data_IF_004808012216
#
_entry.id   IF_004808012216
#
_cell.length_a   1.000
_cell.length_b   1.000
_cell.length_c   1.000
_cell.angle_alpha   90.00
_cell.angle_beta   90.00
_cell.angle_gamma   90.00
#
_symmetry.space_group_name_H-M   'P 1'
#
loop_
_entity.id
_entity.type
_entity.pdbx_description
1 polymer ?
#
# COMPACT_ATOMS: atom_id res chain seq x y z
N UNK A 1 27.23 15.28 -24.34
CA UNK A 1 26.85 14.00 -25.18
C UNK A 1 25.52 13.20 -24.16
N UNK A 2 24.58 14.05 -24.24
CA UNK A 2 23.67 13.03 -23.24
C UNK A 2 22.90 11.69 -24.32
N UNK A 3 23.05 10.64 -23.39
CA UNK A 3 22.73 9.41 -24.08
C UNK A 3 21.42 9.08 -23.18
N UNK A 4 19.91 9.35 -24.00
CA UNK A 4 18.71 9.20 -23.48
C UNK A 4 18.91 7.71 -23.49
N UNK A 5 18.33 6.66 -22.76
CA UNK A 5 18.19 5.01 -22.71
C UNK A 5 16.24 4.96 -22.56
N UNK A 6 15.87 5.40 -23.11
CA UNK A 6 14.40 4.37 -23.27
C UNK A 6 13.66 3.57 -22.85
N UNK A 7 13.63 2.90 -21.54
CA UNK A 7 13.68 1.69 -21.35
C UNK A 7 12.04 1.16 -21.87
N UNK A 8 12.42 0.86 -22.92
CA UNK A 8 10.72 0.12 -23.22
C UNK A 8 10.34 -1.49 -22.45
N UNK A 9 9.37 -1.13 -21.61
CA UNK A 9 9.50 -2.49 -20.72
C UNK A 9 8.00 -3.26 -22.01
N UNK A 10 8.39 -4.31 -22.23
CA UNK A 10 7.49 -5.48 -22.48
C UNK A 10 6.41 -6.01 -21.49
N UNK A 11 4.70 -5.49 -21.95
CA UNK A 11 4.09 -5.96 -21.35
C UNK A 11 4.43 -8.13 -20.95
N UNK A 12 4.29 -8.41 -19.93
CA UNK A 12 4.07 -9.23 -19.81
C UNK A 12 2.79 -9.98 -19.22
N UNK A 13 2.41 -10.95 -19.31
CA UNK A 13 0.97 -11.66 -19.34
C UNK A 13 0.85 -11.74 -17.89
N UNK A 14 0.33 -11.38 -17.12
CA UNK A 14 0.39 -11.56 -15.27
C UNK A 14 -1.02 -11.96 -14.91
N UNK A 15 -1.08 -13.31 -14.74
CA UNK A 15 -2.76 -13.99 -14.35
C UNK A 15 -2.92 -13.82 -13.15
N UNK A 16 -2.24 -13.12 -12.30
CA UNK A 16 -2.56 -12.99 -10.59
C UNK A 16 -2.97 -11.53 -10.62
N UNK A 17 -4.17 -10.70 -10.04
CA UNK A 17 -4.93 -9.39 -9.93
C UNK A 17 -3.27 -9.07 -9.19
N UNK A 18 -3.00 -9.68 -7.54
CA UNK A 18 -2.00 -9.05 -6.63
C UNK A 18 -0.82 -8.84 -7.26
N UNK A 19 -0.56 -9.55 -8.48
CA UNK A 19 0.78 -8.75 -8.66
C UNK A 19 1.12 -7.91 -10.04
N UNK A 20 -0.19 -6.98 -10.83
CA UNK A 20 0.16 -6.20 -11.24
C UNK A 20 0.19 -5.03 -10.68
N UNK A 21 0.36 -4.77 -9.12
CA UNK A 21 0.33 -3.79 -8.46
C UNK A 21 1.90 -3.43 -8.36
N UNK A 22 3.24 -4.21 -8.68
CA UNK A 22 4.28 -3.65 -8.63
C UNK A 22 5.07 -3.22 -10.16
N UNK A 23 4.05 -3.34 -11.29
CA UNK A 23 4.53 -2.81 -12.55
C UNK A 23 4.09 -0.72 -13.00
N UNK A 24 3.33 -0.66 -12.44
CA UNK A 24 2.70 0.23 -12.77
C UNK A 24 3.07 1.70 -11.98
N UNK A 25 3.64 1.59 -10.80
CA UNK A 25 3.91 2.93 -9.94
C UNK A 25 5.00 3.96 -10.10
N UNK A 26 5.63 4.19 -10.83
CA UNK A 26 6.45 5.35 -11.20
C UNK A 26 5.55 6.87 -11.40
N UNK A 27 5.83 7.51 -10.28
CA UNK A 27 5.37 9.15 -10.32
C UNK A 27 5.03 9.84 -8.62
N UNK A 28 6.24 10.49 -8.01
CA UNK A 28 5.78 11.04 -7.01
C UNK A 28 4.79 12.00 -7.08
N UNK A 29 4.16 12.42 -6.30
CA UNK A 29 3.28 13.32 -6.36
C UNK A 29 1.46 12.54 -6.33
N UNK A 30 0.52 13.16 -5.54
CA UNK A 30 -0.65 12.62 -5.30
C UNK A 30 -1.23 11.71 -6.37
N UNK A 31 -1.31 10.37 -6.31
CA UNK A 31 -1.89 9.79 -7.36
C UNK A 31 -3.48 10.22 -7.85
N UNK A 32 -3.68 10.58 -8.69
CA UNK A 32 -4.56 10.88 -9.19
C UNK A 32 -5.83 9.50 -9.37
N UNK A 33 -6.93 9.28 -8.76
CA UNK A 33 -8.09 8.52 -9.36
C UNK A 33 -7.62 7.07 -9.31
N UNK A 34 -7.02 6.06 -10.22
CA UNK A 34 -7.09 4.81 -10.99
C UNK A 34 -6.56 3.95 -9.70
N UNK A 35 -5.15 4.01 -9.07
CA UNK A 35 -5.09 3.10 -8.28
C UNK A 35 -5.88 3.35 -6.76
N UNK A 36 -6.37 4.17 -6.62
CA UNK A 36 -6.83 4.62 -5.27
C UNK A 36 -8.08 4.26 -5.59
N UNK A 37 -8.77 3.57 -6.76
CA UNK A 37 -10.08 3.22 -6.56
C UNK A 37 -9.91 1.41 -6.98
N UNK A 38 -9.11 0.80 -6.47
CA UNK A 38 -8.76 -0.27 -6.49
C UNK A 38 -8.56 -0.77 -4.99
N UNK A 39 -8.30 0.16 -4.07
CA UNK A 39 -8.48 0.51 -2.68
C UNK A 39 -9.50 0.79 -2.01
N UNK A 40 -10.03 1.19 -2.75
CA UNK A 40 -11.64 1.23 -2.45
C UNK A 40 -12.67 0.51 -2.66
N UNK A 41 -12.03 -0.09 -4.00
CA UNK A 41 -13.16 -1.01 -4.32
C UNK A 41 -12.91 -2.86 -3.41
N UNK A 42 -11.78 -2.46 -2.68
CA UNK A 42 -11.52 -3.60 -1.29
C UNK A 42 -12.57 -3.19 -0.24
N UNK A 43 -12.13 -2.23 0.45
CA UNK A 43 -12.59 -1.68 1.27
C UNK A 43 -14.18 -1.91 1.11
N UNK A 44 -14.63 -1.47 0.09
CA UNK A 44 -16.29 -1.49 -0.01
C UNK A 44 -16.64 -3.11 -0.26
N UNK A 45 -15.83 -3.88 -0.04
CA UNK A 45 -16.48 -4.73 0.37
C UNK A 45 -16.97 -5.60 1.95
N UNK A 46 -16.47 -4.31 2.63
CA UNK A 46 -16.27 -4.99 4.02
C UNK A 46 -17.67 -3.33 4.43
N UNK A 47 -18.40 -3.58 4.02
CA UNK A 47 -19.34 -2.41 3.85
C UNK A 47 -20.09 -2.36 5.67
N UNK A 48 -20.12 -3.66 6.43
CA UNK A 48 -20.67 -3.33 7.64
C UNK A 48 -19.50 -3.26 8.63
N UNK A 49 -18.36 -3.09 8.01
CA UNK A 49 -17.12 -3.06 8.96
C UNK A 49 -16.98 -1.86 9.56
N UNK A 50 -16.14 -1.54 10.33
CA UNK A 50 -16.00 -0.05 10.74
C UNK A 50 -15.02 0.76 10.57
N UNK A 51 -15.36 2.12 10.06
CA UNK A 51 -14.19 2.82 9.19
C UNK A 51 -13.11 3.02 10.12
N UNK A 52 -12.94 2.71 11.36
CA UNK A 52 -11.47 3.21 11.77
C UNK A 52 -10.94 1.79 11.90
N UNK A 53 -10.96 0.29 11.40
CA UNK A 53 -10.73 -0.66 11.62
C UNK A 53 -10.38 -0.51 9.72
N UNK A 54 -10.85 0.22 8.85
CA UNK A 54 -10.70 0.38 7.78
C UNK A 54 -9.34 1.03 7.51
N UNK A 55 -9.16 2.58 8.10
CA UNK A 55 -8.08 3.36 7.93
C UNK A 55 -6.79 2.54 8.30
N UNK A 56 -7.00 1.44 9.72
CA UNK A 56 -6.14 0.40 9.58
C UNK A 56 -5.70 -0.27 8.51
N UNK A 57 -6.31 -0.13 7.36
CA UNK A 57 -6.24 -0.83 6.08
C UNK A 57 -4.66 -0.02 5.19
N UNK A 58 -3.61 -0.60 4.86
CA UNK A 58 -3.02 0.07 3.97
C UNK A 58 -1.88 -1.12 3.16
N UNK A 59 -1.77 -0.50 1.84
CA UNK A 59 -0.34 -0.84 1.32
C UNK A 59 0.64 -0.44 0.99
N UNK A 60 1.87 -1.85 1.36
CA UNK A 60 3.56 -1.63 1.40
C UNK A 60 3.97 -1.97 0.15
N UNK A 61 4.69 -0.93 -0.66
CA UNK A 61 5.24 -1.10 -1.94
C UNK A 61 6.96 -0.81 -1.54
N UNK A 62 8.20 -1.52 -2.24
CA UNK A 62 9.20 -1.09 -2.31
C UNK A 62 9.23 -0.45 -3.69
N UNK A 63 9.91 0.93 -3.48
CA UNK A 63 10.70 1.48 -4.98
C UNK A 63 12.21 0.96 -4.99
N UNK A 64 12.71 1.17 -6.02
CA UNK A 64 14.30 1.10 -6.41
C UNK A 64 14.65 2.30 -7.43
N UNK A 65 15.05 3.23 -7.02
CA UNK A 65 15.92 4.61 -7.66
C UNK A 65 16.92 4.54 -7.33
N UNK A 66 17.88 3.91 -8.61
CA UNK A 66 19.34 4.97 -8.21
C UNK A 66 20.06 4.66 -7.50
N UNK A 67 20.05 3.15 -7.03
CA UNK A 67 20.41 2.23 -6.33
C UNK A 67 20.17 2.44 -5.03
N UNK A 68 19.29 3.34 -4.49
CA UNK A 68 18.60 3.26 -3.30
C UNK A 68 17.12 2.59 -3.28
N UNK A 69 16.60 1.29 -1.97
CA UNK A 69 15.66 0.95 -2.04
C UNK A 69 14.85 1.76 -0.74
N UNK A 70 13.17 2.52 -1.11
CA UNK A 70 12.18 3.07 -0.30
C UNK A 70 11.07 2.13 -0.13
N UNK A 71 10.64 1.90 1.47
CA UNK A 71 9.48 1.20 1.66
C UNK A 71 8.57 2.55 1.62
N UNK A 72 7.49 2.35 0.78
CA UNK A 72 6.28 3.31 1.15
C UNK A 72 5.03 2.67 1.66
N UNK A 73 4.04 3.71 2.10
CA UNK A 73 2.96 3.22 2.48
C UNK A 73 1.80 3.73 2.42
N UNK A 74 0.00 3.44 1.56
CA UNK A 74 -0.11 4.16 1.17
C UNK A 74 -1.50 3.69 1.81
N UNK A 75 -1.95 4.83 2.40
CA UNK A 75 -3.45 4.02 3.24
C UNK A 75 -4.54 5.29 3.59
N UNK A 76 -5.44 4.97 3.63
CA UNK A 76 -6.48 5.74 3.56
C UNK A 76 -6.80 6.86 4.65
N UNK A 77 -6.51 8.34 4.54
CA UNK A 77 -6.46 9.23 5.60
C UNK A 77 -7.85 9.62 6.31
N UNK A 78 -8.66 10.14 4.68
CA UNK A 78 -10.11 10.70 5.24
C UNK A 78 -11.01 9.69 4.19
N UNK A 79 -12.22 9.74 4.08
CA UNK A 79 -13.00 8.40 3.48
C UNK A 79 -12.73 8.96 1.91
N UNK A 80 -12.26 10.25 1.07
CA UNK A 80 -11.77 10.62 0.53
C UNK A 80 -10.62 10.41 -0.24
N UNK A 81 -9.31 10.94 0.82
CA UNK A 81 -8.30 11.05 0.43
C UNK A 81 -7.20 10.05 0.89
N UNK A 82 -6.86 9.66 0.09
CA UNK A 82 -5.43 9.13 0.12
C UNK A 82 -3.76 9.63 0.67
N UNK A 83 -3.30 9.09 1.76
CA UNK A 83 -1.91 9.23 1.77
C UNK A 83 -0.88 8.43 1.23
N UNK A 84 0.42 8.68 1.09
CA UNK A 84 1.40 7.64 0.52
C UNK A 84 2.48 8.35 1.47
N UNK A 85 2.86 7.92 2.08
CA UNK A 85 4.17 8.17 3.27
C UNK A 85 5.46 7.17 3.03
N UNK A 86 6.93 7.48 2.75
CA UNK A 86 8.04 6.83 2.84
C UNK A 86 7.97 6.66 3.97
N UNK A 87 8.23 5.25 4.46
CA UNK A 87 8.77 4.29 5.84
C UNK A 87 9.99 4.56 5.96
N UNK A 88 10.83 3.64 5.28
CA UNK A 88 11.86 3.82 5.13
C UNK A 88 13.04 3.89 3.84
N UNK A 89 14.29 3.82 3.99
CA UNK A 89 15.28 4.09 3.04
C UNK A 89 16.53 3.58 3.13
N UNK A 90 16.88 2.76 2.08
CA UNK A 90 18.50 1.98 2.14
C UNK A 90 18.94 1.79 0.59
N UNK A 91 20.45 2.38 0.96
CA UNK A 91 21.06 2.16 -0.24
C UNK A 91 21.48 0.83 -0.60
N UNK A 92 21.39 0.05 -1.64
CA UNK A 92 21.85 -0.89 -1.84
C UNK A 92 23.29 -0.83 -2.34
N UNK A 93 24.08 -1.44 -1.26
CA UNK A 93 25.39 -1.88 -1.85
C UNK A 93 26.08 -2.40 -3.40
N UNK A 94 26.63 -2.18 -3.93
CA UNK A 94 27.30 -2.66 -5.11
C UNK A 94 28.19 -3.39 -4.92
N UNK A 95 29.27 -3.20 -4.15
CA UNK A 95 30.48 -3.25 -4.20
C UNK A 95 30.94 -3.73 -1.97
N UNK A 96 31.73 -4.72 -2.03
CA UNK A 96 31.97 -5.62 -0.79
C UNK A 96 32.61 -4.47 -0.23
N UNK A 97 32.94 -3.26 0.10
CA UNK A 97 33.39 -1.94 1.55
C UNK A 97 32.04 -1.72 2.08
N UNK A 98 30.87 -1.39 1.35
CA UNK A 98 29.82 -0.48 1.70
C UNK A 98 28.88 -1.89 2.44
N UNK A 99 29.45 -3.22 2.24
CA UNK A 99 28.68 -4.20 2.89
C UNK A 99 27.87 -4.16 4.14
N UNK A 100 28.01 -3.12 5.18
CA UNK A 100 27.31 -2.99 6.09
C UNK A 100 26.08 -2.16 5.89
N UNK A 101 26.29 -1.38 5.35
CA UNK A 101 24.91 -0.66 4.19
C UNK A 101 23.38 -1.65 4.05
N UNK A 102 23.46 -3.57 4.01
CA UNK A 102 22.80 -4.18 3.89
C UNK A 102 22.14 -4.39 5.24
N UNK A 103 22.81 -3.94 5.99
CA UNK A 103 21.63 -3.80 7.35
C UNK A 103 20.93 -3.41 7.28
N UNK A 104 21.10 -1.98 7.09
CA UNK A 104 19.65 -1.17 6.44
C UNK A 104 18.94 -1.64 5.41
N UNK A 105 19.26 -2.38 4.44
CA UNK A 105 18.35 -3.35 3.56
C UNK A 105 17.50 -4.13 4.21
N UNK A 106 18.21 -5.27 5.05
CA UNK A 106 17.51 -6.06 6.15
C UNK A 106 16.69 -5.51 7.13
N UNK A 107 16.75 -4.34 7.95
CA UNK A 107 15.61 -3.82 8.59
C UNK A 107 14.31 -3.18 7.59
N UNK A 108 14.83 -2.45 6.58
CA UNK A 108 13.49 -2.24 5.71
C UNK A 108 12.70 -3.36 5.27
N UNK A 109 13.64 -4.92 4.61
CA UNK A 109 12.60 -5.86 4.35
C UNK A 109 12.07 -6.93 5.70
N UNK A 110 12.81 -6.68 6.88
CA UNK A 110 11.70 -7.24 8.62
C UNK A 110 11.17 -6.03 9.00
N UNK A 111 10.98 -4.53 8.57
CA UNK A 111 9.60 -3.71 8.74
C UNK A 111 8.79 -3.99 8.01
N UNK A 112 8.89 -4.66 6.41
CA UNK A 112 7.14 -4.80 5.33
C UNK A 112 7.13 -6.23 6.07
N UNK A 113 7.70 -6.88 6.13
CA UNK A 113 7.35 -8.58 7.28
C UNK A 113 6.51 -7.91 8.46
N UNK A 114 6.56 -6.50 9.24
CA UNK A 114 6.25 -6.83 10.30
C UNK A 114 4.69 -5.94 9.89
N UNK A 115 4.95 -5.56 8.98
CA UNK A 115 3.65 -4.91 8.59
C UNK A 115 2.74 -5.10 8.19
N UNK A 116 3.12 -6.26 6.82
CA UNK A 116 2.30 -7.68 6.74
C UNK A 116 1.45 -7.91 7.22
N UNK A 117 2.04 -8.71 8.31
CA UNK A 117 1.30 -9.42 9.21
C UNK A 117 0.46 -8.67 9.58
N UNK A 118 0.84 -7.60 10.50
CA UNK A 118 -0.48 -6.70 11.18
C UNK A 118 -1.55 -6.22 9.81
N UNK A 119 -1.52 -6.09 8.78
CA UNK A 119 -2.28 -6.12 7.73
C UNK A 119 -3.06 -7.56 7.64
N UNK A 120 -2.80 -8.67 7.81
CA UNK A 120 -3.13 -10.08 8.18
C UNK A 120 -4.71 -9.87 9.12
N UNK A 121 -3.72 -9.06 10.11
CA UNK A 121 -4.86 -9.06 11.37
C UNK A 121 -5.77 -7.85 11.53
N UNK A 122 -5.88 -7.40 10.67
CA UNK A 122 -6.44 -6.06 10.34
C UNK A 122 -7.56 -6.62 8.76
N UNK A 123 -7.36 -7.38 8.73
CA UNK A 123 -7.91 -7.67 7.36
C UNK A 123 -8.94 -9.19 8.13
N UNK A 124 -8.70 -9.80 8.89
CA UNK A 124 -9.14 -10.47 9.68
C UNK A 124 -10.35 -9.86 10.60
N UNK A 125 -9.84 -9.12 11.13
CA UNK A 125 -10.92 -7.81 11.87
C UNK A 125 -11.68 -7.61 10.69
N UNK A 126 -11.42 -7.11 9.34
CA UNK A 126 -12.54 -6.55 8.64
C UNK A 126 -13.51 -7.19 8.37
N UNK A 127 -13.22 -8.77 8.29
CA UNK A 127 -13.75 -9.73 7.71
C UNK A 127 -14.81 -10.55 9.77
N UNK A 128 -14.45 -10.36 10.47
CA UNK A 128 -15.37 -10.10 11.54
C UNK A 128 -16.54 -9.97 11.50
N UNK A 129 -15.90 -8.10 11.46
CA UNK A 129 -16.82 -7.25 11.62
C UNK A 129 -17.52 -7.20 10.63
N UNK A 130 -17.50 -6.96 9.34
CA UNK A 130 -18.22 -7.77 8.23
C UNK A 130 -19.60 -8.53 8.59
N UNK A 131 -18.66 -9.50 8.98
CA UNK A 131 -19.96 -10.97 9.09
C UNK A 131 -20.88 -10.28 10.78
N UNK A 132 -20.38 -9.67 11.62
CA UNK A 132 -21.34 -9.38 12.61
C UNK A 132 -20.44 -10.30 13.91
N UNK A 133 -19.94 -10.88 13.45
CA UNK A 133 -18.79 -11.24 14.53
C UNK A 133 -18.27 -10.84 15.79
N UNK A 134 -18.38 -9.52 15.37
CA UNK A 134 -17.47 -8.25 16.10
C UNK A 134 -18.66 -6.86 16.06
N UNK A 135 -19.23 -6.84 16.76
CA UNK A 135 -20.80 -5.60 16.73
C UNK A 135 -20.01 -4.70 16.39
N UNK A 136 -20.49 -3.97 15.40
CA UNK A 136 -19.92 -2.23 15.16
C UNK A 136 -21.36 -1.11 15.04
N UNK A 137 -20.93 -0.35 15.50
CA UNK A 137 -22.09 1.17 15.59
C UNK A 137 -22.11 1.07 14.15
N UNK A 138 -23.61 0.88 13.63
CA UNK A 138 -23.98 1.63 12.31
C UNK A 138 -23.49 3.42 11.64
N UNK A 139 -23.38 3.74 12.57
CA UNK A 139 -22.76 5.11 12.40
C UNK A 139 -21.46 5.20 12.12
N UNK A 140 -20.44 4.27 12.67
CA UNK A 140 -19.20 3.95 12.42
C UNK A 140 -18.69 3.08 11.43
N UNK A 141 -20.00 2.47 10.67
CA UNK A 141 -19.77 1.62 9.53
C UNK A 141 -18.77 2.37 8.09
N UNK A 142 -18.10 1.56 7.29
CA UNK A 142 -17.70 2.12 6.04
C UNK A 142 -18.90 2.52 5.35
N UNK A 143 -19.98 1.64 5.00
CA UNK A 143 -21.32 2.03 4.60
C UNK A 143 -22.06 3.51 4.37
N UNK A 144 -22.07 3.93 5.98
CA UNK A 144 -22.46 5.21 6.04
C UNK A 144 -21.39 6.21 6.38
N UNK A 145 -20.28 6.11 6.52
CA UNK A 145 -18.83 6.78 6.60
C UNK A 145 -18.45 7.47 5.01
N UNK A 146 -19.11 6.45 4.10
CA UNK A 146 -18.13 6.74 2.71
C UNK A 146 -19.44 7.16 1.99
N UNK A 147 -20.51 7.08 2.83
CA UNK A 147 -22.13 7.95 1.73
C UNK A 147 -21.81 9.53 2.02
N UNK A 148 -22.06 9.68 3.66
CA UNK A 148 -22.43 11.05 4.03
C UNK A 148 -21.13 12.22 3.11
N UNK A 149 -20.44 11.75 2.60
CA UNK A 149 -18.99 12.54 1.88
C UNK A 149 -19.73 13.20 0.29
N UNK A 150 -21.11 12.28 -0.25
CA UNK A 150 -21.26 12.45 -1.03
C UNK A 150 -22.39 13.49 -1.68
N UNK A 151 -22.81 14.27 -0.34
CA UNK A 151 -23.75 14.79 -0.54
C UNK A 151 -23.38 16.89 -0.32
#
# INVERSE_FOLDING_TARGET
>A
MLSHIKSHMIPGVWNNPTERLFADGIGCEYVNNHDNQFYRNEILKYQDASIETAKGLAAFGTQCTCGKITLIKSSLCSPTKWQIAELKSATIPVTWNPRTGMMSVFELLATLQNKYDLQKNILKKLQRENNFLDPVDEKESIRISLRIQIF
#
